data_IF_484191656534
#
_entry.id   IF_484191656534
#
_cell.length_a   1.000
_cell.length_b   1.000
_cell.length_c   1.000
_cell.angle_alpha   90.00
_cell.angle_beta   90.00
_cell.angle_gamma   90.00
#
_symmetry.space_group_name_H-M   'P 1'
#
loop_
_entity.id
_entity.type
_entity.pdbx_description
1 polymer ?
#
# COMPACT_ATOMS: atom_id res chain seq x y z
N UNK A 1 -15.72 33.86 34.40
CA UNK A 1 -14.90 32.44 34.33
C UNK A 1 -13.93 33.13 33.53
N UNK A 2 -14.31 33.68 32.21
CA UNK A 2 -13.38 34.40 31.46
C UNK A 2 -12.28 35.73 31.85
N UNK A 3 -13.05 36.82 32.34
CA UNK A 3 -12.49 37.69 33.13
C UNK A 3 -11.40 37.01 33.99
N UNK A 4 -11.47 35.93 35.00
CA UNK A 4 -10.55 35.35 35.91
C UNK A 4 -9.54 34.60 35.18
N UNK A 5 -9.64 33.99 34.24
CA UNK A 5 -8.77 33.24 32.97
C UNK A 5 -8.91 32.00 33.27
N UNK A 6 -9.77 31.50 33.73
CA UNK A 6 -10.11 30.25 33.99
C UNK A 6 -10.57 28.95 32.58
N UNK A 7 -9.64 28.67 31.89
CA UNK A 7 -9.81 27.31 31.05
C UNK A 7 -11.23 26.37 31.66
N UNK A 8 -12.30 27.06 30.49
CA UNK A 8 -13.60 25.52 30.93
C UNK A 8 -14.11 25.19 29.98
N UNK A 9 -14.63 23.73 30.31
CA UNK A 9 -14.72 23.17 29.27
C UNK A 9 -16.06 22.81 29.62
N UNK A 10 -17.07 22.43 28.94
CA UNK A 10 -18.44 22.37 28.94
C UNK A 10 -18.27 20.79 28.05
N UNK A 11 -19.77 20.20 28.72
CA UNK A 11 -20.39 18.92 28.20
C UNK A 11 -21.81 19.49 27.51
N UNK A 12 -21.96 19.39 26.42
CA UNK A 12 -23.16 18.69 25.89
C UNK A 12 -23.87 17.92 25.30
N UNK A 13 -25.32 17.21 25.56
CA UNK A 13 -25.23 16.21 24.20
C UNK A 13 -26.38 17.09 23.24
N UNK A 14 -25.61 16.43 22.43
CA UNK A 14 -26.61 17.10 21.08
C UNK A 14 -27.41 15.95 20.38
N UNK A 15 -28.82 16.06 20.64
CA UNK A 15 -30.00 15.64 19.97
C UNK A 15 -30.90 15.97 19.05
N UNK A 16 -31.64 15.69 17.91
CA UNK A 16 -32.23 16.28 17.16
C UNK A 16 -33.93 17.00 18.26
N UNK A 17 -33.87 16.38 19.57
CA UNK A 17 -35.12 16.98 20.40
C UNK A 17 -34.27 17.97 21.55
N UNK A 18 -32.94 18.42 21.56
CA UNK A 18 -32.24 18.91 22.13
C UNK A 18 -30.94 19.42 21.51
N UNK A 19 -31.33 20.57 20.31
CA UNK A 19 -30.25 21.15 19.90
C UNK A 19 -29.68 22.27 20.82
N UNK A 20 -28.51 22.39 20.31
CA UNK A 20 -27.09 23.25 21.57
C UNK A 20 -26.85 24.29 20.99
N UNK A 21 -27.16 24.68 19.60
CA UNK A 21 -26.81 25.78 18.65
C UNK A 21 -26.53 26.68 19.60
N UNK A 22 -27.06 27.25 20.61
CA UNK A 22 -26.91 28.63 21.49
C UNK A 22 -25.59 28.12 22.36
N UNK A 23 -25.31 27.52 22.57
CA UNK A 23 -24.55 27.22 23.65
C UNK A 23 -22.53 27.02 22.51
N UNK A 24 -23.00 26.21 21.21
CA UNK A 24 -22.36 26.17 20.45
C UNK A 24 -21.51 27.86 19.91
N UNK A 25 -22.93 28.81 20.04
CA UNK A 25 -22.62 30.20 19.79
C UNK A 25 -21.52 31.22 20.48
N UNK A 26 -21.86 30.45 21.71
CA UNK A 26 -21.14 31.28 22.88
C UNK A 26 -19.79 30.94 23.68
N UNK A 27 -19.54 29.47 22.42
CA UNK A 27 -18.00 28.75 23.05
C UNK A 27 -17.01 29.48 22.21
N UNK A 28 -16.12 29.51 22.52
CA UNK A 28 -14.75 30.09 21.57
C UNK A 28 -14.10 28.65 20.66
N UNK A 29 -14.63 27.30 21.58
CA UNK A 29 -13.85 26.42 20.97
C UNK A 29 -15.25 25.27 20.97
N UNK A 30 -15.24 24.26 19.76
CA UNK A 30 -16.17 23.38 19.62
C UNK A 30 -15.42 22.21 19.47
N UNK A 31 -15.73 20.90 20.38
CA UNK A 31 -15.47 19.49 19.74
C UNK A 31 -16.68 18.87 19.70
N UNK A 32 -16.56 18.27 19.03
CA UNK A 32 -18.28 17.19 18.82
C UNK A 32 -17.27 15.76 18.62
N UNK A 33 -18.11 15.00 19.58
CA UNK A 33 -17.44 14.17 19.62
C UNK A 33 -18.56 12.94 19.35
N UNK A 34 -19.12 12.00 18.00
CA UNK A 34 -19.41 10.90 17.76
C UNK A 34 -19.33 9.57 17.52
N UNK A 35 -20.71 8.87 18.11
CA UNK A 35 -20.79 7.80 18.01
C UNK A 35 -21.42 7.35 16.87
N UNK A 36 -21.31 6.66 15.69
CA UNK A 36 -21.62 5.54 14.78
C UNK A 36 -21.73 4.54 14.86
N UNK A 37 -20.48 4.13 13.76
CA UNK A 37 -19.54 2.51 14.15
C UNK A 37 -18.14 2.66 14.71
N UNK A 38 -18.14 3.84 14.68
CA UNK A 38 -16.67 4.01 15.32
C UNK A 38 -16.93 5.41 16.34
N UNK A 39 -16.09 5.45 17.26
CA UNK A 39 -15.77 6.71 18.06
C UNK A 39 -14.96 7.62 17.38
N UNK A 40 -15.35 9.11 17.30
CA UNK A 40 -14.96 9.66 16.55
C UNK A 40 -15.06 11.25 16.97
N UNK A 41 -13.76 11.97 17.04
CA UNK A 41 -13.42 13.47 17.66
C UNK A 41 -13.15 14.45 16.05
N UNK A 42 -14.08 15.60 16.23
CA UNK A 42 -13.83 16.74 15.13
C UNK A 42 -13.94 17.95 16.27
N UNK A 43 -13.01 19.40 15.78
CA UNK A 43 -13.10 20.45 15.62
C UNK A 43 -13.41 21.26 14.76
N UNK A 44 -14.65 21.79 15.35
CA UNK A 44 -15.58 22.75 14.08
C UNK A 44 -15.40 24.06 14.62
N UNK A 45 -14.29 24.39 15.60
CA UNK A 45 -14.44 25.67 15.65
C UNK A 45 -13.22 26.02 17.02
N UNK A 46 -12.58 27.06 16.65
CA UNK A 46 -11.63 27.26 17.82
C UNK A 46 -10.80 28.58 17.15
N UNK A 47 -11.59 29.63 18.35
CA UNK A 47 -11.38 31.25 18.10
C UNK A 47 -9.82 30.83 18.71
N UNK A 48 -9.15 32.01 17.65
CA UNK A 48 -7.62 32.71 18.24
C UNK A 48 -6.37 31.40 17.75
N UNK A 49 -6.34 30.20 17.46
CA UNK A 49 -5.10 29.48 17.13
C UNK A 49 -6.14 28.58 15.70
N UNK A 50 -5.65 27.80 15.38
CA UNK A 50 -5.70 26.95 14.39
C UNK A 50 -5.61 25.50 14.52
N UNK A 51 -6.12 24.34 13.44
CA UNK A 51 -6.88 22.93 14.47
C UNK A 51 -6.58 22.10 13.19
N UNK A 52 -6.18 20.66 13.51
CA UNK A 52 -6.34 19.79 12.70
C UNK A 52 -8.19 19.80 12.11
N UNK A 53 -8.16 19.95 10.86
CA UNK A 53 -9.25 19.72 10.55
C UNK A 53 -9.95 18.44 10.25
N UNK A 54 -11.07 18.16 10.07
CA UNK A 54 -12.04 17.05 9.93
C UNK A 54 -12.45 15.81 10.99
N UNK A 55 -13.09 14.72 10.80
CA UNK A 55 -12.93 13.74 11.54
C UNK A 55 -11.61 12.92 11.74
N UNK A 56 -11.69 13.17 12.96
CA UNK A 56 -10.11 11.94 13.57
C UNK A 56 -10.83 10.86 14.23
N UNK A 57 -10.17 9.66 14.21
CA UNK A 57 -10.49 8.22 15.32
C UNK A 57 -10.64 8.27 16.59
N UNK A 58 -11.05 7.94 17.50
CA UNK A 58 -11.02 7.68 18.56
C UNK A 58 -11.18 6.42 19.50
N UNK A 59 -10.09 6.05 20.47
CA UNK A 59 -10.68 4.69 21.18
C UNK A 59 -10.59 5.89 22.43
N UNK A 60 -11.31 4.62 23.58
CA UNK A 60 -11.22 4.25 24.63
C UNK A 60 -10.72 3.25 25.27
N UNK A 61 -9.39 3.17 26.05
CA UNK A 61 -8.56 2.19 26.37
C UNK A 61 -8.77 2.53 28.09
N UNK A 62 -7.89 1.63 28.68
CA UNK A 62 -7.77 1.93 29.74
C UNK A 62 -6.91 2.61 30.61
N UNK A 63 -5.96 3.28 29.85
CA UNK A 63 -5.30 4.42 29.66
C UNK A 63 -6.20 5.85 29.64
N UNK A 64 -7.08 5.79 29.09
CA UNK A 64 -8.16 6.90 28.51
C UNK A 64 -8.31 7.17 26.87
N UNK A 65 -8.41 8.25 26.81
CA UNK A 65 -8.86 8.75 25.27
C UNK A 65 -7.28 8.52 24.48
N UNK A 66 -7.43 7.80 23.59
CA UNK A 66 -6.00 7.99 22.13
C UNK A 66 -7.16 8.71 21.31
N UNK A 67 -6.02 9.20 20.39
CA UNK A 67 -6.44 10.14 19.27
C UNK A 67 -6.38 9.57 18.51
N UNK A 68 -6.78 9.06 16.82
CA UNK A 68 -5.84 9.20 16.00
C UNK A 68 -6.05 10.27 15.20
N UNK A 69 -5.29 11.03 14.90
CA UNK A 69 -5.39 12.51 13.80
C UNK A 69 -6.20 11.32 12.12
N UNK A 70 -6.11 12.17 11.27
CA UNK A 70 -6.27 12.40 9.92
C UNK A 70 -5.25 12.17 9.57
N UNK A 71 -4.24 11.61 8.68
CA UNK A 71 -3.40 11.85 7.75
C UNK A 71 -3.53 12.84 6.75
N UNK A 72 -2.97 13.86 6.83
CA UNK A 72 -3.36 15.02 6.07
C UNK A 72 -1.47 14.98 5.47
N UNK A 73 -1.83 14.74 3.97
CA UNK A 73 -0.16 14.90 3.59
C UNK A 73 0.13 16.01 3.39
N UNK A 74 1.74 16.21 3.76
CA UNK A 74 2.59 17.26 4.23
C UNK A 74 2.99 18.04 2.43
N UNK A 75 2.38 19.07 2.57
CA UNK A 75 2.48 20.23 1.34
C UNK A 75 4.50 20.12 1.29
N UNK A 76 5.10 19.38 1.32
CA UNK A 76 6.31 19.93 1.13
C UNK A 76 6.71 19.91 -0.43
N UNK A 77 6.37 21.75 -0.62
CA UNK A 77 6.89 21.72 -1.76
C UNK A 77 8.20 22.12 -2.60
N UNK A 78 9.59 21.22 -1.93
CA UNK A 78 10.81 20.95 -1.63
C UNK A 78 10.54 19.73 -3.01
N UNK A 79 10.56 20.65 -4.21
CA UNK A 79 10.99 19.83 -5.57
C UNK A 79 11.64 18.22 -5.38
N UNK A 80 10.96 16.94 -5.60
CA UNK A 80 11.13 15.82 -5.51
C UNK A 80 12.82 15.82 -6.14
N UNK A 81 13.75 15.74 -5.57
CA UNK A 81 14.70 15.66 -6.61
C UNK A 81 15.38 14.44 -6.30
N UNK A 82 14.89 13.34 -6.45
CA UNK A 82 14.72 12.18 -6.80
C UNK A 82 16.05 11.49 -7.48
N UNK A 83 16.46 12.34 -8.70
CA UNK A 83 17.56 12.36 -9.60
C UNK A 83 18.55 11.79 -9.54
N UNK A 84 19.13 11.74 -7.98
CA UNK A 84 20.48 10.97 -7.33
C UNK A 84 19.87 9.63 -6.64
N UNK A 85 19.23 9.38 -6.54
CA UNK A 85 18.58 8.06 -5.74
C UNK A 85 18.39 6.81 -6.41
N UNK A 86 19.21 5.90 -6.09
CA UNK A 86 19.55 4.75 -7.56
C UNK A 86 18.40 3.79 -6.94
N UNK A 87 17.39 3.13 -8.43
CA UNK A 87 16.43 2.81 -8.41
C UNK A 87 16.19 1.07 -7.46
N UNK A 88 15.27 0.72 -6.95
CA UNK A 88 15.23 -0.28 -5.57
C UNK A 88 15.67 -1.71 -7.01
N UNK A 89 16.47 -2.43 -7.03
CA UNK A 89 16.85 -3.67 -7.29
C UNK A 89 15.90 -4.86 -6.98
N UNK A 90 15.18 -5.44 -7.95
CA UNK A 90 14.70 -7.04 -7.35
C UNK A 90 15.60 -8.11 -7.33
N UNK A 91 17.20 -7.55 -7.32
CA UNK A 91 18.01 -8.41 -6.95
C UNK A 91 17.64 -9.86 -8.23
N UNK A 92 16.74 -10.16 -9.35
CA UNK A 92 16.48 -10.69 -10.60
C UNK A 92 17.30 -10.03 -11.56
N UNK A 93 18.24 -10.18 -12.54
CA UNK A 93 18.50 -9.15 -13.44
C UNK A 93 17.04 -8.54 -14.62
N UNK A 94 16.62 -9.89 -14.67
CA UNK A 94 15.78 -9.79 -15.58
C UNK A 94 14.11 -9.00 -15.40
N UNK A 95 14.12 -9.33 -14.26
CA UNK A 95 13.37 -7.62 -13.58
C UNK A 95 13.34 -6.58 -13.79
N UNK A 96 14.06 -6.72 -12.94
CA UNK A 96 15.39 -5.26 -13.57
C UNK A 96 15.33 -4.68 -14.82
N UNK A 97 15.22 -5.37 -15.70
CA UNK A 97 15.43 -5.28 -17.57
C UNK A 97 13.93 -4.98 -17.73
N UNK A 98 12.74 -5.45 -17.26
CA UNK A 98 11.74 -5.53 -17.29
C UNK A 98 11.77 -4.03 -16.82
N UNK A 99 12.14 -3.40 -16.10
CA UNK A 99 11.68 -2.00 -15.32
C UNK A 99 12.72 -1.12 -15.83
N UNK A 100 13.60 -1.37 -16.50
CA UNK A 100 14.74 -0.55 -16.81
C UNK A 100 15.26 0.28 -15.41
N UNK A 101 16.04 -0.92 -14.71
CA UNK A 101 16.79 -0.50 -13.49
C UNK A 101 16.07 -0.94 -12.21
N UNK A 102 14.96 -1.22 -11.78
CA UNK A 102 13.91 -1.64 -10.81
C UNK A 102 13.18 -0.39 -10.38
N UNK A 103 12.47 -0.28 -9.12
CA UNK A 103 11.44 0.57 -8.78
C UNK A 103 12.36 2.21 -8.26
N UNK A 104 11.69 2.98 -8.96
CA UNK A 104 12.26 4.23 -8.64
C UNK A 104 12.00 4.78 -7.01
N UNK A 105 12.73 4.96 -6.29
CA UNK A 105 12.46 6.03 -4.58
C UNK A 105 11.52 6.12 -4.08
N UNK A 106 10.86 6.55 -3.58
CA UNK A 106 9.71 7.55 -3.22
C UNK A 106 8.32 7.35 -4.24
N UNK A 107 8.23 6.07 -4.84
CA UNK A 107 7.19 5.89 -5.61
C UNK A 107 6.14 4.76 -5.32
N UNK A 108 5.08 4.76 -5.69
CA UNK A 108 3.92 3.86 -5.55
C UNK A 108 4.22 2.47 -6.04
N UNK A 109 4.39 1.46 -6.24
CA UNK A 109 4.48 0.23 -6.88
C UNK A 109 3.50 -0.50 -6.74
N UNK A 110 2.50 -0.82 -7.79
CA UNK A 110 1.39 -1.77 -7.50
C UNK A 110 1.33 -3.23 -8.48
N UNK A 111 1.85 -4.31 -7.62
CA UNK A 111 1.72 -5.69 -8.18
C UNK A 111 0.80 -6.18 -8.25
N UNK A 112 0.03 -6.04 -9.66
CA UNK A 112 -1.38 -6.84 -9.63
C UNK A 112 -1.27 -8.71 -10.43
N UNK A 113 -2.70 -9.41 -9.38
CA UNK A 113 -2.49 -10.56 -10.54
C UNK A 113 -3.24 -11.39 -10.40
N UNK A 114 -3.78 -12.63 -10.61
CA UNK A 114 -4.49 -13.55 -9.38
C UNK A 114 -4.01 -14.52 -8.67
N UNK A 115 -4.76 -14.82 -7.91
CA UNK A 115 -4.52 -15.31 -6.27
C UNK A 115 -3.58 -16.76 -6.77
N UNK A 116 -2.05 -16.95 -5.66
CA UNK A 116 -1.52 -17.66 -5.91
C UNK A 116 -0.50 -17.45 -7.26
N UNK A 117 -0.29 -16.26 -8.11
CA UNK A 117 0.41 -16.18 -9.39
C UNK A 117 1.70 -16.10 -8.58
N UNK A 118 1.76 -15.15 -7.45
CA UNK A 118 4.18 -14.77 -6.69
C UNK A 118 3.48 -13.50 -6.59
N UNK A 119 2.81 -12.44 -6.18
CA UNK A 119 2.23 -11.29 -5.99
C UNK A 119 3.44 -11.07 -4.55
N UNK A 120 3.28 -11.39 -3.85
CA UNK A 120 3.62 -11.01 -2.24
C UNK A 120 5.26 -11.70 -2.49
N UNK A 121 5.33 -13.12 -3.12
CA UNK A 121 6.87 -13.29 -3.11
C UNK A 121 7.77 -12.52 -3.70
N UNK A 122 7.40 -11.69 -4.76
CA UNK A 122 7.51 -10.84 -5.54
C UNK A 122 7.91 -9.52 -5.14
N UNK A 123 6.71 -9.06 -4.22
CA UNK A 123 7.14 -7.77 -3.18
C UNK A 123 8.13 -8.33 -2.34
N UNK A 124 8.09 -9.60 -1.55
CA UNK A 124 9.21 -10.25 -1.08
C UNK A 124 10.60 -9.59 -1.18
N UNK A 125 10.71 -10.25 -2.52
CA UNK A 125 11.90 -10.30 -2.74
C UNK A 125 12.62 -8.25 -3.34
N UNK A 126 12.09 -7.95 -3.56
CA UNK A 126 12.21 -6.43 -3.84
C UNK A 126 13.07 -5.96 -2.35
N UNK A 127 11.79 -6.52 -0.98
CA UNK A 127 12.17 -6.00 0.37
C UNK A 127 13.25 -6.92 1.08
N UNK A 128 14.39 -8.34 0.29
CA UNK A 128 15.04 -8.72 1.15
C UNK A 128 16.46 -7.82 0.28
N UNK A 129 16.18 -7.70 -1.17
CA UNK A 129 17.29 -6.56 -1.67
C UNK A 129 17.20 -5.28 -1.08
N UNK A 130 16.45 -4.44 -0.14
CA UNK A 130 16.49 -3.13 -0.01
C UNK A 130 17.18 -3.97 1.64
N UNK A 131 16.55 -4.77 2.34
CA UNK A 131 16.98 -5.16 3.00
C UNK A 131 18.87 -5.42 3.55
N UNK A 132 19.62 -5.71 2.00
CA UNK A 132 20.48 -6.64 1.99
C UNK A 132 21.89 -5.24 2.03
N UNK A 133 20.84 -3.95 1.59
CA UNK A 133 21.58 -2.27 1.52
C UNK A 133 21.34 -1.80 3.09
N UNK A 134 20.76 -2.30 3.69
CA UNK A 134 20.54 -2.24 4.97
C UNK A 134 19.29 -0.91 5.55
N UNK A 135 18.73 -1.25 3.69
CA UNK A 135 17.25 -0.19 4.02
C UNK A 135 15.94 -0.90 5.37
N UNK A 136 15.25 -0.25 6.16
CA UNK A 136 14.67 -0.93 7.14
C UNK A 136 12.76 -0.68 6.41
N UNK A 137 12.66 -2.06 6.00
CA UNK A 137 11.08 -2.00 5.46
C UNK A 137 9.85 -2.80 6.55
N UNK A 138 8.88 -2.46 6.36
CA UNK A 138 7.80 -2.58 7.24
C UNK A 138 6.79 -3.08 6.09
N UNK A 139 6.11 -4.51 6.47
CA UNK A 139 5.13 -5.21 6.00
C UNK A 139 3.68 -5.56 6.56
N UNK A 140 3.03 -4.88 6.15
CA UNK A 140 1.43 -5.01 6.47
C UNK A 140 0.76 -6.23 5.87
N UNK A 141 0.44 -7.38 6.48
CA UNK A 141 -0.35 -8.85 6.11
C UNK A 141 -1.71 -8.05 6.41
N UNK A 142 -2.61 -8.60 5.54
CA UNK A 142 -3.76 -8.45 5.83
C UNK A 142 -4.97 -9.36 5.77
N UNK A 143 -4.57 -10.58 5.19
CA UNK A 143 -5.27 -12.07 4.90
C UNK A 143 -4.22 -12.97 5.47
N UNK A 144 -3.06 -13.25 5.05
CA UNK A 144 -2.19 -14.43 4.98
C UNK A 144 -1.77 -14.58 6.82
N UNK A 145 -1.58 -15.93 7.43
CA UNK A 145 -1.37 -15.83 8.51
C UNK A 145 0.63 -15.90 8.24
N UNK A 146 1.05 -15.14 9.17
CA UNK A 146 2.31 -14.74 9.14
C UNK A 146 3.26 -16.49 9.00
N UNK A 147 2.42 -17.26 9.63
CA UNK A 147 3.22 -18.82 8.87
C UNK A 147 3.33 -19.06 7.85
N UNK A 148 2.30 -18.53 7.56
CA UNK A 148 2.91 -19.12 6.23
C UNK A 148 3.75 -18.48 4.91
N UNK A 149 3.29 -16.93 5.34
CA UNK A 149 4.59 -15.86 4.28
C UNK A 149 5.79 -16.53 4.61
N UNK A 150 5.78 -16.49 6.07
CA UNK A 150 7.83 -17.41 6.42
C UNK A 150 7.72 -18.27 5.90
N UNK A 151 6.95 -19.82 5.92
CA UNK A 151 7.21 -20.63 5.17
C UNK A 151 7.69 -20.68 3.74
N UNK A 152 6.38 -19.72 2.97
CA UNK A 152 6.26 -19.48 1.54
C UNK A 152 8.47 -18.89 1.12
N UNK A 153 8.36 -17.99 1.75
CA UNK A 153 9.66 -16.96 1.90
C UNK A 153 11.14 -17.84 2.03
N UNK A 154 10.86 -18.58 3.28
CA UNK A 154 12.35 -19.57 2.93
C UNK A 154 12.08 -20.49 2.37
N UNK A 155 11.05 -21.05 1.69
CA UNK A 155 10.77 -21.93 0.47
C UNK A 155 11.84 -21.70 -1.09
N UNK A 156 11.57 -20.35 -0.90
CA UNK A 156 12.51 -19.29 -2.07
C UNK A 156 14.10 -18.18 -1.81
N UNK A 157 14.24 -18.69 -0.79
CA UNK A 157 15.57 -18.35 -0.36
C UNK A 157 15.43 -16.48 0.17
N UNK A 158 14.35 -16.05 0.62
CA UNK A 158 14.50 -15.20 1.01
C UNK A 158 14.32 -15.14 2.78
N UNK A 159 15.23 -14.30 3.71
CA UNK A 159 15.71 -14.75 4.76
C UNK A 159 15.26 -14.10 5.49
N UNK A 160 13.32 -14.19 5.89
CA UNK A 160 12.43 -12.91 6.44
C UNK A 160 13.21 -12.95 7.87
N UNK A 161 13.45 -14.26 8.71
CA UNK A 161 13.45 -14.41 9.97
C UNK A 161 15.07 -13.52 10.23
N UNK A 162 16.15 -13.36 9.62
CA UNK A 162 17.47 -13.30 9.75
C UNK A 162 17.33 -11.32 9.65
N UNK A 163 16.39 -11.06 8.77
CA UNK A 163 15.83 -9.29 8.25
C UNK A 163 14.88 -8.95 9.30
N UNK A 164 14.31 -9.48 10.32
CA UNK A 164 13.71 -9.39 11.49
C UNK A 164 15.07 -9.46 12.15
N UNK A 165 15.70 -10.39 12.61
CA UNK A 165 16.35 -10.19 13.80
C UNK A 165 17.44 -8.77 13.36
N UNK A 166 17.91 -8.71 12.10
CA UNK A 166 18.58 -7.33 12.12
C UNK A 166 17.96 -6.03 12.08
N UNK A 167 16.52 -6.21 12.51
CA UNK A 167 15.80 -5.01 12.56
C UNK A 167 15.65 -4.41 11.33
N UNK A 168 15.79 -4.83 9.73
CA UNK A 168 15.48 -4.20 8.89
C UNK A 168 14.33 -4.89 8.08
N UNK A 169 13.87 -5.67 8.60
CA UNK A 169 12.53 -6.07 8.58
C UNK A 169 11.49 -5.89 9.59
N UNK A 170 10.45 -5.28 9.62
CA UNK A 170 9.12 -5.51 10.86
C UNK A 170 7.65 -6.22 9.83
N UNK A 171 7.05 -7.48 10.58
CA UNK A 171 5.70 -7.80 9.58
C UNK A 171 4.99 -7.96 10.67
N UNK A 172 3.77 -7.55 10.44
CA UNK A 172 2.67 -7.06 10.86
C UNK A 172 1.50 -7.65 10.12
N UNK A 173 0.95 -8.63 11.03
CA UNK A 173 -0.31 -8.98 10.70
C UNK A 173 -1.51 -8.18 11.36
N UNK A 174 -2.08 -7.48 10.06
CA UNK A 174 -3.36 -6.62 10.16
C UNK A 174 -4.91 -7.95 10.62
N UNK A 175 -5.31 -7.83 11.79
CA UNK A 175 -6.59 -8.81 12.25
C UNK A 175 -8.30 -7.32 11.64
N UNK A 176 -8.83 -8.37 10.77
CA UNK A 176 -10.19 -7.93 9.82
C UNK A 176 -10.66 -6.71 11.10
N UNK A 177 -11.74 -5.97 11.09
CA UNK A 177 -12.32 -5.36 12.19
C UNK A 177 -11.81 -4.69 13.40
N UNK A 178 -10.24 -5.45 13.78
CA UNK A 178 -9.62 -4.76 14.92
C UNK A 178 -9.56 -3.47 15.31
N UNK A 179 -8.99 -2.44 13.58
CA UNK A 179 -8.40 -1.66 13.90
C UNK A 179 -9.07 -0.44 13.23
N UNK A 180 -9.63 0.93 13.38
CA UNK A 180 -9.48 1.94 12.06
C UNK A 180 -8.76 2.11 11.08
N UNK A 181 -9.34 2.45 10.08
CA UNK A 181 -8.18 3.21 9.02
C UNK A 181 -7.29 4.16 9.16
N UNK A 182 -7.86 5.27 10.16
CA UNK A 182 -7.00 6.05 10.65
C UNK A 182 -6.17 5.89 11.75
N UNK A 183 -6.46 4.68 12.97
CA UNK A 183 -5.72 3.98 13.53
C UNK A 183 -4.39 3.36 12.79
N UNK A 184 -4.72 2.34 11.73
CA UNK A 184 -3.46 1.87 11.06
C UNK A 184 -2.87 2.92 10.52
N UNK A 185 -3.46 3.90 10.20
CA UNK A 185 -2.52 5.40 9.12
C UNK A 185 -1.92 5.61 10.01
N UNK A 186 -2.40 5.87 11.22
CA UNK A 186 -1.17 6.62 12.36
C UNK A 186 0.15 5.34 12.77
N UNK A 187 -0.15 4.32 12.84
CA UNK A 187 0.69 3.34 12.95
C UNK A 187 1.79 3.41 12.35
N UNK A 188 1.55 3.22 10.53
CA UNK A 188 1.88 3.43 9.64
C UNK A 188 3.01 5.04 9.84
N UNK A 189 2.09 5.91 10.04
CA UNK A 189 3.17 6.98 10.79
C UNK A 189 4.26 6.88 11.40
N UNK A 190 3.70 6.22 12.61
CA UNK A 190 4.70 6.20 13.41
C UNK A 190 5.99 4.95 13.37
N UNK A 191 5.88 3.95 12.72
CA UNK A 191 6.81 3.14 12.04
C UNK A 191 7.95 3.99 10.97
N UNK A 192 7.20 5.12 10.42
CA UNK A 192 8.10 5.80 9.50
C UNK A 192 9.10 6.53 9.91
N UNK A 193 8.04 7.40 10.92
CA UNK A 193 8.78 8.95 12.02
C UNK A 193 9.66 8.24 13.31
N UNK A 194 9.36 7.30 13.73
CA UNK A 194 10.21 6.62 15.09
C UNK A 194 11.40 5.71 14.41
N UNK A 195 11.74 4.77 12.94
CA UNK A 195 12.10 3.94 13.46
C UNK A 195 13.10 4.10 12.24
N UNK A 196 12.70 5.56 11.05
CA UNK A 196 13.29 5.48 10.21
C UNK A 196 13.14 4.22 8.98
N UNK A 197 11.76 3.86 8.62
CA UNK A 197 11.64 2.80 7.51
C UNK A 197 11.26 3.75 6.11
N UNK A 198 11.93 3.02 5.14
CA UNK A 198 11.94 3.63 3.71
C UNK A 198 10.90 2.79 2.77
N UNK A 199 10.66 1.51 3.09
CA UNK A 199 9.92 0.64 2.77
C UNK A 199 8.85 0.24 3.14
N UNK A 200 7.64 0.87 2.50
CA UNK A 200 6.21 0.02 3.12
C UNK A 200 5.58 -0.98 2.17
N UNK A 201 5.39 -2.09 2.46
CA UNK A 201 4.79 -3.04 1.70
C UNK A 201 3.08 -3.44 1.96
N UNK A 202 2.26 -3.24 1.36
CA UNK A 202 1.07 -3.63 2.00
C UNK A 202 0.25 -4.74 1.27
N UNK A 203 0.24 -5.91 1.86
CA UNK A 203 -0.54 -7.39 0.98
C UNK A 203 -2.06 -7.80 1.72
N UNK A 204 -2.72 -7.30 1.04
CA UNK A 204 -3.26 -6.69 0.22
C UNK A 204 -4.14 -5.31 -0.05
N UNK A 205 -4.28 -5.17 -1.26
CA UNK A 205 -5.53 -4.07 -1.55
C UNK A 205 -6.79 -4.53 -1.14
N UNK A 206 -7.07 -5.74 -1.36
CA UNK A 206 -8.17 -7.06 -0.69
C UNK A 206 -8.39 -6.96 0.54
N UNK A 207 -7.26 -7.71 1.10
CA UNK A 207 -7.52 -7.93 2.69
C UNK A 207 -7.35 -6.24 3.40
N UNK A 208 -6.91 -5.17 2.62
CA UNK A 208 -7.36 -3.77 3.42
C UNK A 208 -8.59 -3.78 2.96
N UNK A 209 -9.40 -3.41 2.37
CA UNK A 209 -10.53 -3.67 2.09
C UNK A 209 -11.11 -4.52 3.07
N UNK A 210 -10.95 -5.64 3.19
CA UNK A 210 -11.83 -6.49 4.41
C UNK A 210 -11.37 -5.79 5.85
N UNK A 211 -10.33 -5.42 6.17
CA UNK A 211 -10.20 -5.01 7.19
C UNK A 211 -10.43 -3.97 7.42
N UNK A 212 -11.12 -2.96 6.87
CA UNK A 212 -11.42 -1.95 7.09
C UNK A 212 -12.91 -1.60 6.73
N UNK A 213 -14.34 -1.99 7.46
CA UNK A 213 -16.20 -2.06 6.63
C UNK A 213 -16.13 -0.42 6.03
N UNK A 214 -16.06 0.40 6.68
CA UNK A 214 -16.51 1.68 6.50
C UNK A 214 -15.39 2.97 5.60
N UNK A 215 -15.72 3.11 4.37
CA UNK A 215 -15.01 3.71 4.34
C UNK A 215 -14.99 4.35 2.65
N UNK A 216 -13.97 5.37 2.12
CA UNK A 216 -13.72 5.18 0.37
C UNK A 216 -12.39 4.29 0.80
N UNK A 217 -11.87 3.43 -0.07
CA UNK A 217 -10.83 2.83 0.10
C UNK A 217 -10.16 3.74 -0.70
N UNK A 218 -10.45 4.10 -1.46
CA UNK A 218 -9.75 5.02 -3.02
C UNK A 218 -9.18 6.41 -2.35
N UNK A 219 -9.81 6.81 -1.65
CA UNK A 219 -9.65 7.92 -0.89
C UNK A 219 -8.75 7.51 0.50
N UNK A 220 -9.16 6.59 1.13
CA UNK A 220 -7.80 6.16 2.44
C UNK A 220 -6.66 6.05 1.68
N UNK A 221 -6.70 4.78 0.49
CA UNK A 221 -5.32 5.03 -0.12
C UNK A 221 -4.53 5.54 -0.72
N UNK A 222 -5.45 6.73 -1.04
CA UNK A 222 -4.86 7.80 -1.82
C UNK A 222 -4.22 8.60 -0.68
N UNK A 223 -4.56 8.83 0.34
CA UNK A 223 -3.86 9.86 1.40
C UNK A 223 -3.26 9.57 1.92
N UNK A 224 -2.80 7.38 1.71
CA UNK A 224 -1.81 7.41 2.66
C UNK A 224 -0.43 7.04 1.55
N UNK A 225 -0.95 6.65 0.71
CA UNK A 225 -0.06 7.06 -0.43
C UNK A 225 0.61 8.45 -0.66
N UNK A 226 0.02 9.03 -0.14
CA UNK A 226 0.42 10.60 -0.83
C UNK A 226 1.54 11.01 0.67
N UNK A 227 0.94 10.79 1.93
CA UNK A 227 1.54 10.82 2.96
C UNK A 227 2.91 9.96 3.07
N UNK A 228 2.80 8.63 2.03
CA UNK A 228 4.03 8.11 2.63
C UNK A 228 5.16 8.79 1.05
N UNK A 229 4.97 9.24 -0.09
CA UNK A 229 5.40 9.68 -0.72
C UNK A 229 5.80 11.09 -0.07
N UNK A 230 5.49 11.63 0.56
CA UNK A 230 6.02 13.13 1.05
C UNK A 230 7.07 12.62 1.96
N UNK A 231 7.37 11.72 2.71
CA UNK A 231 8.01 11.17 3.70
C UNK A 231 8.84 10.21 2.79
N UNK A 232 9.47 10.31 1.95
CA UNK A 232 10.34 9.78 1.08
C UNK A 232 9.96 7.97 0.94
N UNK A 233 8.94 7.61 1.26
CA UNK A 233 8.79 6.55 1.42
C UNK A 233 8.48 5.66 0.25
N UNK A 234 9.29 4.89 -0.13
CA UNK A 234 8.77 3.48 -1.60
C UNK A 234 7.83 2.75 -1.02
N UNK A 235 6.63 2.71 -1.74
CA UNK A 235 5.52 1.91 -1.39
C UNK A 235 5.40 0.91 -2.51
N UNK A 236 5.23 -0.25 -2.03
CA UNK A 236 4.38 -1.52 -2.81
C UNK A 236 3.26 -2.07 -2.47
N UNK A 237 2.32 -2.46 -3.38
CA UNK A 237 0.98 -2.50 -2.85
C UNK A 237 0.49 -4.08 -3.99
N UNK A 238 0.08 -5.27 -2.91
CA UNK A 238 -0.11 -5.97 -3.42
C UNK A 238 -1.82 -6.22 -4.06
N UNK A 239 -2.44 -6.38 -5.38
CA UNK A 239 -3.85 -6.35 -5.81
C UNK A 239 -3.94 -7.81 -6.12
N UNK A 240 -4.76 -8.14 -5.72
CA UNK A 240 -5.91 -9.58 -6.38
C UNK A 240 -6.60 -9.30 -7.51
N UNK A 241 -6.79 -9.36 -8.18
CA UNK A 241 -7.97 -9.93 -9.68
C UNK A 241 -8.16 -11.23 -9.71
N UNK A 242 -9.80 -10.63 -10.07
CA UNK A 242 -10.37 -12.00 -9.78
C UNK A 242 -10.41 -12.77 -11.35
N UNK A 243 -9.95 -11.92 -12.69
CA UNK A 243 -10.12 -12.74 -13.71
C UNK A 243 -8.38 -13.43 -13.79
N UNK A 244 -8.61 -15.04 -13.99
CA UNK A 244 -7.42 -15.51 -14.07
C UNK A 244 -7.01 -15.76 -15.85
N UNK A 245 -7.97 -15.59 -16.52
CA UNK A 245 -8.27 -15.59 -18.19
C UNK A 245 -9.51 -14.60 -18.80
N UNK A 246 -9.18 -13.74 -19.68
CA UNK A 246 -10.41 -12.52 -20.18
C UNK A 246 -9.28 -11.05 -20.56
N UNK A 247 -10.27 -10.27 -20.78
CA UNK A 247 -10.63 -8.85 -21.02
C UNK A 247 -9.10 -8.45 -19.67
N UNK A 248 -7.81 -8.04 -19.71
CA UNK A 248 -6.73 -7.58 -18.44
C UNK A 248 -7.65 -6.10 -18.23
N UNK A 249 -8.05 -6.31 -16.93
CA UNK A 249 -8.48 -4.99 -15.77
C UNK A 249 -7.25 -4.70 -15.00
N UNK A 250 -6.18 -3.76 -15.24
CA UNK A 250 -4.91 -4.04 -14.56
C UNK A 250 -5.31 -4.10 -12.97
N UNK A 251 -6.49 -3.00 -12.61
CA UNK A 251 -7.54 -2.75 -11.27
C UNK A 251 -9.05 -3.09 -11.08
N UNK A 252 -9.50 -3.65 -10.47
CA UNK A 252 -10.79 -3.40 -10.52
C UNK A 252 -11.35 -2.25 -9.95
N UNK A 253 -10.41 -2.01 -8.52
CA UNK A 253 -10.82 -0.98 -7.28
C UNK A 253 -10.35 0.60 -7.62
N UNK A 254 -10.10 0.74 -9.46
CA UNK A 254 -10.02 1.91 -9.00
C UNK A 254 -8.38 2.81 -9.19
N UNK A 255 -7.93 1.61 -8.61
CA UNK A 255 -6.73 2.28 -7.68
C UNK A 255 -5.50 1.99 -8.70
N UNK A 256 -5.22 2.04 -9.95
CA UNK A 256 -4.66 2.08 -11.05
C UNK A 256 -3.86 3.54 -11.38
N UNK A 257 -4.31 4.57 -10.83
CA UNK A 257 -4.10 6.08 -10.99
C UNK A 257 -2.83 6.44 -9.77
N UNK A 258 -3.13 5.84 -8.52
CA UNK A 258 -2.02 5.62 -7.79
C UNK A 258 -0.56 5.34 -8.03
N UNK A 259 -0.26 4.03 -8.72
CA UNK A 259 0.50 3.65 -8.93
C UNK A 259 1.39 4.41 -10.12
N UNK A 260 2.32 4.85 -9.51
CA UNK A 260 3.58 4.63 -10.10
C UNK A 260 3.89 4.06 -11.52
N UNK A 261 4.29 2.55 -10.58
CA UNK A 261 4.88 1.89 -11.44
C UNK A 261 3.33 0.18 -11.07
N UNK A 262 3.44 -0.16 -12.36
CA UNK A 262 2.21 -1.13 -12.18
C UNK A 262 2.85 -2.53 -13.00
N UNK A 263 2.98 -3.21 -12.27
CA UNK A 263 3.65 -4.79 -12.49
C UNK A 263 2.45 -5.61 -12.83
N UNK A 264 2.26 -6.73 -13.18
CA UNK A 264 1.41 -7.93 -13.80
C UNK A 264 1.34 -9.19 -13.70
N UNK A 265 1.15 -10.16 -13.34
CA UNK A 265 1.60 -11.35 -13.14
C UNK A 265 0.36 -12.00 -13.49
N UNK A 266 0.28 -12.93 -14.75
CA UNK A 266 -0.82 -13.80 -15.07
C UNK A 266 -0.42 -14.77 -15.07
N UNK A 267 -1.74 -16.01 -15.60
CA UNK A 267 -1.63 -17.40 -15.90
C UNK A 267 -1.48 -17.09 -17.39
N UNK A 268 -0.60 -17.68 -18.03
CA UNK A 268 -0.97 -18.84 -19.37
C UNK A 268 -1.23 -20.13 -19.14
N UNK A 269 -2.23 -20.28 -20.61
CA UNK A 269 -1.98 -21.45 -20.78
C UNK A 269 -1.41 -21.66 -22.52
N UNK A 270 -0.38 -22.39 -22.40
CA UNK A 270 0.50 -22.84 -23.45
C UNK A 270 0.42 -24.33 -23.66
N UNK A 271 0.11 -24.73 -24.77
CA UNK A 271 0.39 -26.44 -25.19
C UNK A 271 -0.28 -27.35 -23.66
N UNK A 272 -1.35 -26.93 -23.32
CA UNK A 272 -2.09 -27.63 -22.05
C UNK A 272 -1.49 -27.68 -21.01
N UNK A 273 -0.11 -26.55 -20.72
CA UNK A 273 0.12 -26.33 -19.24
C UNK A 273 0.15 -25.23 -19.24
N UNK A 274 -0.45 -24.74 -17.50
CA UNK A 274 -0.61 -23.50 -17.17
C UNK A 274 1.32 -22.74 -16.65
N UNK A 275 1.62 -21.77 -17.31
CA UNK A 275 2.57 -21.18 -17.15
C UNK A 275 2.38 -20.17 -16.15
N UNK A 276 3.05 -19.24 -16.01
CA UNK A 276 2.95 -18.25 -15.26
C UNK A 276 3.68 -16.80 -16.15
N UNK A 277 3.27 -15.15 -16.55
CA UNK A 277 4.44 -14.68 -16.86
C UNK A 277 3.95 -13.00 -16.07
N UNK A 278 5.00 -12.33 -16.26
CA UNK A 278 5.43 -11.12 -15.47
C UNK A 278 5.32 -10.05 -17.02
N UNK A 279 4.65 -9.09 -16.68
CA UNK A 279 4.79 -7.89 -17.51
C UNK A 279 5.13 -6.56 -16.54
N UNK A 280 5.11 -4.93 -17.44
CA UNK A 280 5.40 -3.96 -16.78
C UNK A 280 4.19 -3.25 -17.82
N UNK A 281 2.80 -2.48 -16.99
CA UNK A 281 1.86 -2.17 -17.72
C UNK A 281 2.18 -0.25 -17.85
N UNK A 282 2.79 0.54 -16.58
CA UNK A 282 3.13 1.83 -16.32
C UNK A 282 4.50 1.87 -15.91
N UNK A 283 5.28 2.74 -15.93
CA UNK A 283 5.93 3.67 -15.09
C UNK A 283 6.04 4.86 -15.85
N UNK A 284 5.89 5.49 -14.45
CA UNK A 284 5.66 7.10 -14.85
C UNK A 284 7.11 7.94 -14.66
N UNK A 285 8.29 7.51 -14.10
CA UNK A 285 9.76 8.05 -14.27
C UNK A 285 10.58 7.81 -14.93
N UNK A 286 10.53 6.64 -15.55
CA UNK A 286 11.19 6.02 -16.75
C UNK A 286 10.85 5.22 -18.18
N UNK A 287 11.42 4.79 -19.00
CA UNK A 287 10.94 3.35 -19.32
C UNK A 287 10.79 2.07 -18.94
N UNK A 288 10.26 1.48 -19.61
CA UNK A 288 10.12 0.09 -19.17
C UNK A 288 9.80 -0.93 -20.52
N UNK A 289 10.27 -2.21 -19.99
CA UNK A 289 10.28 -3.43 -21.32
C UNK A 289 8.66 -3.56 -21.90
N UNK A 290 8.45 -3.22 -22.95
CA UNK A 290 6.65 -3.83 -23.45
C UNK A 290 6.36 -5.07 -23.96
N UNK A 291 7.28 -5.80 -23.51
CA UNK A 291 6.93 -7.42 -23.25
C UNK A 291 6.50 -8.03 -22.20
N UNK A 292 5.84 -9.12 -22.36
CA UNK A 292 5.95 -10.34 -20.89
C UNK A 292 6.78 -11.37 -21.05
N UNK A 293 7.43 -11.75 -19.90
CA UNK A 293 8.57 -12.61 -19.87
C UNK A 293 7.74 -13.82 -19.29
N UNK A 294 7.98 -14.87 -19.28
CA UNK A 294 8.12 -16.34 -18.43
C UNK A 294 8.65 -16.14 -16.69
N UNK A 295 7.70 -16.74 -15.84
CA UNK A 295 7.96 -16.02 -14.77
C UNK A 295 7.43 -17.63 -13.75
N UNK A 296 9.04 -17.48 -12.85
CA UNK A 296 8.55 -18.92 -12.12
C UNK A 296 9.29 -18.87 -10.64
N UNK A 297 8.67 -19.39 -10.11
CA UNK A 297 9.54 -19.56 -8.63
C UNK A 297 9.58 -21.10 -8.43
N UNK A 298 11.00 -21.48 -8.10
CA UNK A 298 11.28 -22.32 -7.96
C UNK A 298 12.06 -22.12 -6.42
N UNK A 299 12.62 -23.30 -6.18
CA UNK A 299 13.43 -23.60 -4.65
C UNK A 299 14.56 -22.40 -4.38
N UNK A 300 15.03 -22.11 -5.71
CA UNK A 300 16.46 -21.42 -5.86
C UNK A 300 16.10 -19.95 -5.68
N UNK A 301 14.51 -19.59 -5.75
CA UNK A 301 14.58 -17.83 -6.11
C UNK A 301 13.04 -18.03 -7.41
N UNK A 302 13.22 -16.35 -7.07
CA UNK A 302 12.17 -16.31 -8.37
C UNK A 302 13.03 -16.18 -9.80
N UNK A 303 12.59 -17.20 -11.10
CA UNK A 303 13.21 -16.65 -12.12
C UNK A 303 12.15 -16.33 -13.41
N UNK A 304 12.54 -15.55 -14.23
CA UNK A 304 12.40 -14.72 -15.45
C UNK A 304 12.86 -14.98 -16.38
N UNK A 305 12.12 -15.38 -17.24
CA UNK A 305 12.63 -15.98 -18.83
C UNK A 305 12.72 -15.24 -20.06
N UNK A 306 12.76 -15.67 -21.29
CA UNK A 306 13.03 -15.01 -22.50
C UNK A 306 11.64 -14.12 -22.68
N UNK A 307 11.42 -13.07 -23.47
CA UNK A 307 10.55 -12.28 -23.57
C UNK A 307 9.56 -13.58 -24.72
N UNK A 308 8.33 -13.61 -24.36
CA UNK A 308 6.93 -14.35 -24.97
C UNK A 308 6.92 -13.83 -26.38
N UNK A 309 7.64 -13.33 -27.38
CA UNK A 309 7.52 -12.80 -28.85
C UNK A 309 7.28 -13.24 -29.17
N UNK A 310 6.93 -14.76 -29.52
CA UNK A 310 6.18 -15.94 -30.23
C UNK A 310 4.41 -15.49 -30.08
N UNK A 311 4.06 -14.82 -28.85
CA UNK A 311 2.36 -15.53 -29.47
C UNK A 311 2.06 -13.76 -29.31
N UNK A 312 0.40 -13.68 -29.94
CA UNK A 312 -0.02 -12.94 -30.03
C UNK A 312 -1.35 -13.13 -29.51
N UNK A 313 -2.35 -11.91 -28.50
CA UNK A 313 -3.86 -12.14 -28.11
C UNK A 313 -3.56 -12.63 -26.82
N UNK A 314 -2.29 -12.38 -26.26
CA UNK A 314 -1.61 -12.93 -24.91
C UNK A 314 -2.60 -12.15 -24.49
N UNK A 315 -3.19 -10.64 -24.02
CA UNK A 315 -3.79 -9.74 -22.93
C UNK A 315 -5.04 -9.91 -23.18
N UNK A 316 -5.40 -11.11 -24.53
CA UNK A 316 -6.85 -11.35 -24.33
C UNK A 316 -7.34 -12.58 -23.39
N UNK A 317 -6.18 -13.65 -23.17
CA UNK A 317 -6.37 -14.45 -22.60
C UNK A 317 -6.44 -15.72 -22.99
N UNK A 318 -6.74 -15.58 -24.11
CA UNK A 318 -6.01 -16.50 -25.36
C UNK A 318 -5.20 -16.90 -26.52
N UNK A 319 -3.68 -17.13 -25.70
CA UNK A 319 -2.46 -16.90 -26.63
C UNK A 319 -2.63 -17.31 -27.79
N UNK A 320 -2.50 -17.07 -28.90
CA UNK A 320 -2.37 -17.52 -30.42
C UNK A 320 -0.52 -18.20 -30.31
N UNK A 321 0.03 -18.79 -30.44
CA UNK A 321 1.32 -19.16 -31.87
C UNK A 321 1.32 -18.25 -32.98
N UNK A 322 2.01 -17.43 -33.17
CA UNK A 322 2.10 -16.99 -34.56
C UNK A 322 3.38 -17.24 -35.32
N UNK A 323 2.95 -18.28 -36.43
CA UNK A 323 4.37 -18.46 -37.04
C UNK A 323 4.78 -16.95 -37.69
N UNK A 324 5.72 -16.62 -37.32
CA UNK A 324 6.22 -15.61 -38.34
C UNK A 324 7.07 -16.66 -39.75
N UNK A 325 5.86 -16.76 -40.90
CA UNK A 325 6.03 -16.56 -42.21
C UNK A 325 5.99 -15.26 -42.82
N UNK A 326 7.25 -14.76 -41.95
CA UNK A 326 8.01 -13.98 -42.58
C UNK A 326 9.08 -14.72 -43.43
N UNK A 327 8.89 -15.47 -44.69
CA UNK A 327 9.54 -15.70 -46.06
C UNK A 327 10.74 -15.01 -45.95
N UNK A 328 11.77 -15.14 -46.16
CA UNK A 328 13.13 -14.60 -46.62
C UNK A 328 13.49 -12.80 -46.82
#
# INVERSE_FOLDING_TARGET
LKEKEITTLFTSEYSKESPDGDVQFLCDGIITIAFKAERTIEVSKFRGSNFHKGVHAVNLTDRGMEIFPKLIPRNNDEELHASNLKPMSSGVPEIDMLLEGGIEPTTVSVITGPSGVGKTTLGMQFIKEAAGRGDRSVVYVFEEALSTLLRRCESVNIPVMAMIDRGTLKIIKMEPLATTAEEFANRVRDDIETNGTKIVMLDSISGYRLCFKEGDLVRNMHNLAQYLRSMKVTTIITNEIETITGDFKATESGISYLADNLLFLRYLEIQGTISKAIGVLKKRLSGFENTMREFSITRYGIRVGEPLTNLRRILSGTPEFFDDHRNK
#
